data_IF_077446881538
#
_entry.id   IF_077446881538
#
_cell.length_a   1.000
_cell.length_b   1.000
_cell.length_c   1.000
_cell.angle_alpha   90.00
_cell.angle_beta   90.00
_cell.angle_gamma   90.00
#
_symmetry.space_group_name_H-M   'P 1'
#
loop_
_entity.id
_entity.type
_entity.pdbx_description
1 polymer ?
#
# COMPACT_ATOMS: atom_id res chain seq x y z
N UNK A 1 -37.63 -51.48 -64.68
CA UNK A 1 -37.26 -50.44 -63.35
C UNK A 1 -36.28 -50.62 -62.51
N UNK A 2 -35.69 -49.16 -62.11
CA UNK A 2 -34.05 -49.45 -61.59
C UNK A 2 -34.58 -50.08 -59.84
N UNK A 3 -33.78 -50.35 -59.67
CA UNK A 3 -34.03 -50.71 -57.94
C UNK A 3 -32.30 -50.97 -57.29
N UNK A 4 -31.98 -49.80 -56.52
CA UNK A 4 -30.65 -49.55 -56.35
C UNK A 4 -30.41 -50.47 -55.16
N UNK A 5 -29.16 -50.44 -54.89
CA UNK A 5 -28.37 -51.34 -53.40
C UNK A 5 -28.73 -50.55 -52.21
N UNK A 6 -29.14 -51.18 -51.14
CA UNK A 6 -28.94 -50.15 -49.66
C UNK A 6 -27.61 -49.94 -49.62
N UNK A 7 -27.72 -48.81 -48.57
CA UNK A 7 -26.72 -48.24 -48.08
C UNK A 7 -26.36 -48.63 -46.34
N UNK A 8 -25.27 -48.54 -46.15
CA UNK A 8 -24.84 -48.48 -44.77
C UNK A 8 -25.00 -47.91 -43.83
N UNK A 9 -25.77 -48.05 -42.85
CA UNK A 9 -25.37 -47.06 -41.81
C UNK A 9 -24.55 -46.95 -40.73
N UNK A 10 -23.36 -46.33 -40.41
CA UNK A 10 -22.53 -46.57 -39.35
C UNK A 10 -23.11 -45.25 -38.19
N UNK A 11 -22.87 -46.01 -37.47
CA UNK A 11 -23.68 -44.76 -35.71
C UNK A 11 -22.33 -44.81 -35.65
N UNK A 12 -21.43 -43.53 -35.38
CA UNK A 12 -20.54 -43.11 -34.41
C UNK A 12 -20.94 -42.68 -32.87
N UNK A 13 -20.60 -43.60 -32.32
CA UNK A 13 -20.92 -42.97 -30.38
C UNK A 13 -19.74 -42.18 -29.77
N UNK A 14 -20.44 -40.80 -29.72
CA UNK A 14 -19.79 -39.52 -29.39
C UNK A 14 -19.20 -40.21 -27.81
N UNK A 15 -18.54 -40.90 -27.70
CA UNK A 15 -18.21 -40.82 -25.63
C UNK A 15 -18.07 -39.58 -25.24
N UNK A 16 -18.81 -38.80 -24.44
CA UNK A 16 -18.69 -37.65 -23.89
C UNK A 16 -17.74 -38.26 -22.68
N UNK A 17 -16.56 -37.35 -22.53
CA UNK A 17 -15.17 -37.46 -21.54
C UNK A 17 -16.33 -36.82 -20.66
N UNK A 18 -16.96 -37.15 -19.33
CA UNK A 18 -17.35 -36.23 -17.54
C UNK A 18 -15.71 -35.37 -17.19
N UNK A 19 -15.22 -34.74 -17.64
CA UNK A 19 -13.83 -34.45 -16.93
C UNK A 19 -14.74 -33.91 -15.41
N UNK A 20 -14.18 -34.48 -14.10
CA UNK A 20 -14.62 -34.09 -13.10
C UNK A 20 -14.04 -32.68 -12.43
N UNK A 21 -14.74 -31.65 -12.64
CA UNK A 21 -14.75 -30.63 -12.09
C UNK A 21 -14.27 -30.89 -10.47
N UNK A 22 -12.70 -30.70 -10.26
CA UNK A 22 -11.97 -30.74 -9.07
C UNK A 22 -12.73 -29.36 -8.17
N UNK A 23 -13.16 -29.54 -6.78
CA UNK A 23 -13.54 -28.83 -5.95
C UNK A 23 -12.17 -27.70 -5.56
N UNK A 24 -12.53 -26.48 -5.77
CA UNK A 24 -11.00 -25.53 -5.26
C UNK A 24 -11.57 -25.46 -3.94
N UNK A 25 -9.81 -25.74 -3.48
CA UNK A 25 -9.70 -26.39 -2.37
C UNK A 25 -9.91 -24.84 -2.08
N UNK A 26 -11.09 -24.30 -1.10
CA UNK A 26 -11.02 -23.05 -0.61
C UNK A 26 -9.76 -23.10 0.66
N UNK A 27 -8.82 -22.89 0.43
CA UNK A 27 -7.88 -22.90 1.22
C UNK A 27 -7.99 -21.56 2.55
N UNK A 28 -7.63 -21.47 3.68
CA UNK A 28 -8.33 -21.40 4.84
C UNK A 28 -7.81 -20.26 4.52
N UNK A 29 -8.91 -19.18 4.62
CA UNK A 29 -8.80 -17.64 4.91
C UNK A 29 -8.43 -17.51 5.75
N UNK A 30 -6.68 -17.08 5.65
CA UNK A 30 -6.19 -16.29 6.85
C UNK A 30 -7.07 -15.17 7.19
N UNK A 31 -7.54 -15.16 8.34
CA UNK A 31 -8.48 -13.86 8.66
C UNK A 31 -7.36 -13.07 9.36
N UNK A 32 -7.28 -11.59 9.50
CA UNK A 32 -6.94 -11.12 10.16
C UNK A 32 -7.70 -9.51 10.94
N UNK A 33 -7.23 -9.58 11.86
CA UNK A 33 -7.82 -8.56 12.85
C UNK A 33 -6.52 -7.47 12.86
N UNK A 34 -6.49 -5.95 12.23
CA UNK A 34 -5.61 -5.07 12.25
C UNK A 34 -6.48 -3.45 12.10
N UNK A 35 -5.63 -2.67 12.94
CA UNK A 35 -5.81 -0.91 12.19
C UNK A 35 -5.61 -0.82 11.05
N UNK A 36 -6.06 -0.35 9.68
CA UNK A 36 -5.43 0.47 9.05
C UNK A 36 -5.33 1.95 9.06
N UNK A 37 -4.61 2.80 8.51
CA UNK A 37 -4.68 4.53 8.08
C UNK A 37 -3.96 3.83 6.78
N UNK A 38 -4.48 5.18 5.86
CA UNK A 38 -4.39 5.45 4.59
C UNK A 38 -3.92 6.49 3.95
N UNK A 39 -2.97 6.26 2.99
CA UNK A 39 -2.32 7.84 2.10
C UNK A 39 -2.35 7.68 0.70
N UNK A 40 -2.90 8.75 0.04
CA UNK A 40 -2.48 8.77 -1.19
C UNK A 40 -1.05 9.47 -1.70
N UNK A 41 -0.95 8.93 -2.42
CA UNK A 41 0.23 9.25 -3.58
C UNK A 41 -0.08 10.18 -4.44
N UNK A 42 -1.30 9.96 -5.09
CA UNK A 42 -1.86 11.01 -6.32
C UNK A 42 -2.01 12.20 -5.40
N UNK A 43 -2.23 13.37 -6.58
CA UNK A 43 -2.52 14.76 -5.95
C UNK A 43 -3.75 14.99 -5.81
N UNK A 44 -4.40 13.98 -5.60
CA UNK A 44 -6.02 13.35 -5.36
C UNK A 44 -6.46 13.63 -4.44
N UNK A 45 -7.60 13.11 -4.15
CA UNK A 45 -8.16 12.62 -3.19
C UNK A 45 -9.05 11.29 -3.41
N UNK A 46 -9.08 9.94 -3.13
CA UNK A 46 -10.00 9.02 -3.67
C UNK A 46 -10.67 8.30 -2.25
N UNK A 47 -12.23 9.11 -3.39
CA UNK A 47 -13.45 9.17 -2.51
C UNK A 47 -14.10 7.60 -2.41
N UNK A 48 -15.16 7.41 -1.92
CA UNK A 48 -16.04 6.42 -2.27
C UNK A 48 -15.45 4.88 -2.37
N UNK A 49 -14.14 4.49 -1.24
CA UNK A 49 -13.68 3.37 -1.60
C UNK A 49 -13.86 2.24 -0.94
N UNK A 50 -14.76 1.47 -1.58
CA UNK A 50 -15.34 0.18 -0.67
C UNK A 50 -14.81 -0.48 -0.28
N UNK A 51 -14.75 -1.56 0.53
CA UNK A 51 -14.00 -3.14 1.33
C UNK A 51 -15.04 -3.58 1.85
N UNK A 52 -14.89 -4.82 2.17
CA UNK A 52 -15.56 -6.06 3.26
C UNK A 52 -14.69 -6.06 4.29
N UNK A 53 -15.65 -5.88 5.54
CA UNK A 53 -15.11 -5.95 7.15
C UNK A 53 -15.83 -6.57 7.69
N UNK A 54 -15.97 -7.77 8.02
CA UNK A 54 -16.68 -8.21 9.11
C UNK A 54 -17.95 -8.43 8.59
N UNK A 55 -17.71 -8.77 7.26
CA UNK A 55 -18.94 -9.05 6.56
C UNK A 55 -19.65 -8.18 5.98
N UNK A 56 -19.82 -6.68 5.95
CA UNK A 56 -20.49 -5.71 6.20
C UNK A 56 -19.46 -4.94 4.96
N UNK A 57 -20.18 -4.21 3.97
CA UNK A 57 -19.60 -3.30 3.13
C UNK A 57 -18.94 -1.98 3.85
N UNK A 58 -17.58 -1.68 3.84
CA UNK A 58 -17.32 0.29 4.18
C UNK A 58 -16.84 1.19 3.76
N UNK A 59 -16.67 2.10 3.67
CA UNK A 59 -16.06 3.05 3.05
C UNK A 59 -15.10 3.92 3.63
N UNK A 60 -14.05 3.95 2.57
CA UNK A 60 -12.86 4.52 3.50
C UNK A 60 -12.85 5.64 2.49
N UNK A 61 -12.08 7.11 2.32
CA UNK A 61 -11.81 7.81 1.34
C UNK A 61 -10.50 8.49 2.10
N UNK A 62 -9.23 8.01 0.88
CA UNK A 62 -8.06 8.12 1.21
C UNK A 62 -7.15 9.48 0.70
N UNK A 63 -6.99 10.12 1.67
CA UNK A 63 -5.99 11.46 1.57
C UNK A 63 -4.64 11.44 0.95
N UNK A 64 -4.59 12.53 0.04
CA UNK A 64 -2.97 12.88 0.02
C UNK A 64 -2.05 13.94 0.58
N UNK A 65 -3.05 14.96 1.41
CA UNK A 65 -2.37 15.58 2.15
C UNK A 65 -2.48 14.87 3.72
N UNK A 66 -2.80 13.84 4.34
CA UNK A 66 -2.92 13.97 5.67
C UNK A 66 -3.33 11.93 5.72
N UNK A 67 -3.10 11.31 6.81
CA UNK A 67 -2.86 10.05 7.19
C UNK A 67 -4.77 10.11 7.31
N UNK A 68 -6.13 9.10 6.49
CA UNK A 68 -6.61 8.99 7.14
C UNK A 68 -6.95 8.56 8.42
N UNK A 69 -8.39 8.56 9.02
CA UNK A 69 -8.21 8.13 10.77
C UNK A 69 -8.13 6.43 10.39
N UNK A 70 -8.01 5.65 11.41
CA UNK A 70 -7.66 4.78 11.62
C UNK A 70 -8.76 3.89 11.69
N UNK A 71 -9.22 2.97 11.08
CA UNK A 71 -10.14 1.96 10.59
C UNK A 71 -9.81 0.86 11.40
N UNK A 72 -10.66 0.26 11.61
CA UNK A 72 -10.64 -1.53 12.32
C UNK A 72 -11.33 -2.21 11.34
N UNK A 73 -10.16 -3.29 10.70
CA UNK A 73 -10.80 -3.84 9.70
C UNK A 73 -10.79 -5.72 10.21
N UNK A 74 -11.45 -6.54 9.88
CA UNK A 74 -11.60 -8.11 10.30
C UNK A 74 -11.99 -8.81 9.21
N UNK A 75 -11.02 -9.30 8.80
CA UNK A 75 -11.20 -10.30 7.39
C UNK A 75 -10.50 -10.57 6.96
N UNK A 76 -10.65 -11.08 5.46
CA UNK A 76 -9.18 -12.07 4.51
C UNK A 76 -8.10 -11.75 4.71
N UNK A 77 -6.93 -12.27 4.65
CA UNK A 77 -5.48 -11.10 4.88
C UNK A 77 -5.21 -10.20 3.28
N UNK A 78 -5.97 -10.94 2.40
CA UNK A 78 -5.95 -10.22 1.07
C UNK A 78 -7.17 -9.28 1.18
N UNK A 79 -6.83 -8.06 1.52
CA UNK A 79 -7.97 -7.08 1.45
C UNK A 79 -7.92 -6.63 -0.19
N UNK A 80 -9.09 -6.39 -0.28
CA UNK A 80 -9.57 -5.86 -1.50
C UNK A 80 -10.69 -4.83 -1.86
N UNK A 81 -10.07 -3.60 -2.52
CA UNK A 81 -10.72 -2.19 -2.28
C UNK A 81 -11.47 -2.17 -3.80
N UNK A 82 -12.75 -1.74 -4.06
CA UNK A 82 -13.87 -1.82 -4.90
C UNK A 82 -14.49 -0.93 -4.90
N UNK A 83 -14.71 -0.23 -6.53
CA UNK A 83 -16.09 0.16 -6.67
C UNK A 83 -17.33 -0.32 -6.61
N UNK A 84 -18.33 0.23 -6.15
CA UNK A 84 -20.07 -0.38 -6.63
C UNK A 84 -20.75 0.35 -7.27
N UNK A 85 -20.75 0.00 -8.34
CA UNK A 85 -21.71 0.78 -9.53
C UNK A 85 -23.23 -0.08 -10.13
N UNK A 86 -24.09 0.70 -10.49
CA UNK A 86 -25.47 0.22 -10.66
C UNK A 86 -25.02 -0.39 -11.99
N UNK A 87 -25.00 -1.91 -12.89
CA UNK A 87 -25.32 -2.42 -13.78
C UNK A 87 -26.33 -1.24 -14.79
N UNK A 88 -25.94 -0.79 -15.80
CA UNK A 88 -26.67 -0.33 -16.51
C UNK A 88 -28.52 -0.92 -17.38
N UNK A 89 -28.13 -2.13 -17.15
CA UNK A 89 -29.36 -2.78 -17.70
C UNK A 89 -30.00 -3.58 -16.88
N UNK A 90 -29.79 -3.83 -15.37
CA UNK A 90 -30.34 -4.37 -14.48
C UNK A 90 -30.53 -3.49 -13.35
N UNK A 91 -29.68 -2.61 -13.27
CA UNK A 91 -29.70 -1.80 -11.61
C UNK A 91 -29.27 -3.02 -10.86
N UNK A 92 -28.96 -3.74 -10.63
CA UNK A 92 -27.28 -4.81 -9.81
C UNK A 92 -26.40 -3.98 -9.32
N UNK A 93 -25.94 -4.29 -8.16
CA UNK A 93 -25.41 -3.46 -7.89
C UNK A 93 -23.79 -4.22 -7.93
N UNK A 94 -22.72 -3.98 -9.46
CA UNK A 94 -21.47 -4.63 -9.65
C UNK A 94 -20.47 -4.14 -8.76
N UNK A 95 -19.27 -5.07 -8.26
CA UNK A 95 -18.25 -4.93 -7.74
C UNK A 95 -17.21 -4.60 -8.46
N UNK A 96 -16.58 -3.48 -8.30
CA UNK A 96 -15.11 -3.96 -9.98
C UNK A 96 -13.90 -3.30 -8.45
N UNK A 97 -13.21 -4.36 -8.64
CA UNK A 97 -11.98 -4.43 -7.96
C UNK A 97 -10.84 -3.43 -8.13
N UNK A 98 -10.97 -2.29 -7.64
CA UNK A 98 -9.65 -1.43 -7.75
C UNK A 98 -8.29 -1.09 -7.09
N UNK A 99 -8.22 -1.91 -6.18
CA UNK A 99 -7.13 -2.07 -5.45
C UNK A 99 -7.17 -3.40 -4.63
N UNK A 100 -5.61 -4.20 -4.31
CA UNK A 100 -5.21 -4.99 -3.66
C UNK A 100 -4.34 -5.20 -3.08
N UNK A 101 -4.57 -5.83 -1.87
CA UNK A 101 -3.09 -5.57 -0.91
C UNK A 101 -3.12 -6.81 -0.07
N UNK A 102 -1.62 -7.48 -0.10
CA UNK A 102 -1.55 -8.75 1.37
C UNK A 102 -1.09 -7.93 2.57
N UNK A 103 -2.12 -7.76 3.71
CA UNK A 103 -2.06 -7.55 5.22
C UNK A 103 -0.78 -8.56 5.62
N UNK A 104 0.29 -7.74 6.07
CA UNK A 104 1.30 -8.42 7.03
C UNK A 104 0.35 -9.32 8.38
N UNK A 105 1.03 -10.73 8.56
CA UNK A 105 0.64 -11.16 9.55
C UNK A 105 0.94 -11.00 10.99
N UNK A 106 0.27 -11.55 11.91
CA UNK A 106 0.49 -10.59 13.25
C UNK A 106 0.96 -9.08 13.62
N UNK A 107 0.18 -8.61 12.97
CA UNK A 107 0.34 -6.94 12.99
C UNK A 107 -0.98 -6.20 13.89
N UNK A 108 -0.92 -5.39 14.52
CA UNK A 108 -1.88 -4.76 15.35
C UNK A 108 -2.08 -3.22 14.62
N UNK A 109 -1.36 -2.37 13.78
CA UNK A 109 -1.25 -1.36 13.13
C UNK A 109 -0.44 -1.23 11.38
N UNK A 110 -1.43 -1.09 10.61
CA UNK A 110 -0.63 -1.16 9.42
C UNK A 110 -1.23 0.67 8.26
N UNK A 111 0.12 0.94 7.98
CA UNK A 111 -0.32 1.92 6.58
C UNK A 111 -0.14 1.79 5.44
N UNK A 112 -1.53 2.10 5.06
CA UNK A 112 -1.98 1.62 3.23
C UNK A 112 -1.61 2.80 2.35
N UNK A 113 -0.32 2.81 1.51
CA UNK A 113 0.09 3.57 0.45
C UNK A 113 -0.42 3.31 -0.48
N UNK A 114 -1.20 4.52 -1.33
CA UNK A 114 -1.84 4.08 -2.63
C UNK A 114 -1.11 4.87 -3.53
N UNK A 115 -0.80 3.92 -4.90
CA UNK A 115 -0.48 4.68 -5.72
C UNK A 115 -1.66 4.12 -7.03
N UNK A 116 -1.83 5.08 -7.58
CA UNK A 116 -2.63 4.98 -9.11
C UNK A 116 -1.93 4.49 -9.96
N UNK A 117 -1.98 3.59 -11.07
CA UNK A 117 -1.19 2.84 -11.89
C UNK A 117 -1.35 3.69 -13.04
N UNK A 118 -0.64 4.35 -13.56
CA UNK A 118 -0.70 5.48 -14.89
C UNK A 118 -0.75 4.63 -15.84
N UNK A 119 -0.08 3.60 -16.22
CA UNK A 119 -0.51 2.71 -17.28
C UNK A 119 -1.35 1.78 -17.45
N UNK A 120 -2.73 2.10 -17.15
CA UNK A 120 -3.78 1.23 -16.72
C UNK A 120 -5.12 2.07 -17.51
N UNK A 121 -5.78 1.28 -18.78
CA UNK A 121 -6.99 2.26 -18.88
C UNK A 121 -8.14 2.05 -18.04
N UNK A 122 -8.38 1.17 -16.74
CA UNK A 122 -8.91 0.69 -15.64
C UNK A 122 -8.55 1.49 -14.46
N UNK A 123 -9.29 1.94 -13.54
CA UNK A 123 -9.18 2.78 -12.37
C UNK A 123 -8.54 1.75 -11.60
N UNK A 124 -6.72 1.78 -11.31
CA UNK A 124 -6.48 0.82 -10.20
C UNK A 124 -5.21 1.61 -9.96
N UNK A 125 -5.18 0.73 -8.47
CA UNK A 125 -4.24 1.89 -7.27
C UNK A 125 -3.24 -0.17 -7.12
N UNK A 126 -2.18 0.62 -6.73
CA UNK A 126 -1.31 -0.65 -6.60
C UNK A 126 -1.60 0.03 -4.84
N UNK A 127 -1.40 -1.01 -3.52
CA UNK A 127 -1.72 -0.51 -2.08
C UNK A 127 -0.45 -1.13 -1.50
N UNK A 128 0.66 -0.57 -0.99
CA UNK A 128 2.01 -0.84 -0.23
C UNK A 128 1.20 -0.90 1.38
N UNK A 129 1.34 -1.79 1.47
CA UNK A 129 0.87 -1.95 3.11
C UNK A 129 2.49 -1.63 4.22
N UNK A 130 2.10 -1.03 4.79
CA UNK A 130 3.42 -0.74 5.55
C UNK A 130 3.09 -0.56 7.30
N UNK A 131 4.03 -2.24 7.72
CA UNK A 131 4.29 -2.23 9.26
C UNK A 131 4.39 -0.85 10.23
N UNK A 132 3.83 -0.59 11.18
CA UNK A 132 3.89 0.48 12.44
C UNK A 132 3.96 -0.56 13.58
N UNK A 133 4.70 -1.25 13.49
CA UNK A 133 5.20 -1.48 14.62
C UNK A 133 5.99 -0.47 15.52
N UNK A 134 5.24 -0.73 16.75
CA UNK A 134 5.94 0.71 17.64
C UNK A 134 7.32 0.02 18.21
N UNK A 135 7.91 -1.06 18.45
CA UNK A 135 8.69 -1.54 18.57
C UNK A 135 9.91 -1.18 17.81
N UNK A 136 9.46 -1.43 16.75
CA UNK A 136 10.49 -1.21 15.40
C UNK A 136 10.83 -0.06 14.78
N UNK A 137 9.87 1.28 14.72
CA UNK A 137 10.00 2.56 14.80
C UNK A 137 9.60 3.58 15.84
N UNK A 138 10.59 3.31 16.89
CA UNK A 138 10.07 3.90 17.91
C UNK A 138 10.47 5.66 18.03
N UNK A 139 9.71 6.27 19.01
CA UNK A 139 9.58 7.84 19.12
C UNK A 139 10.96 8.27 18.81
N UNK A 140 10.65 9.49 18.31
CA UNK A 140 11.64 10.58 17.98
C UNK A 140 12.56 9.77 16.59
N UNK A 141 12.13 8.71 15.97
CA UNK A 141 12.53 8.13 14.89
C UNK A 141 11.74 8.48 13.47
N UNK A 142 12.31 8.13 12.22
CA UNK A 142 12.52 8.49 11.00
C UNK A 142 12.56 7.75 10.34
N UNK A 143 11.39 6.84 9.68
CA UNK A 143 11.07 5.88 8.50
C UNK A 143 10.80 6.38 7.11
N UNK A 144 12.17 6.20 6.48
CA UNK A 144 12.09 7.06 5.37
C UNK A 144 11.67 6.11 4.28
N UNK A 145 10.85 6.19 3.18
CA UNK A 145 10.63 5.24 2.30
C UNK A 145 10.79 6.04 0.69
N UNK A 146 11.67 5.16 -0.24
CA UNK A 146 12.37 5.39 -1.28
C UNK A 146 11.49 5.11 -2.66
N UNK A 147 10.36 5.64 -2.87
CA UNK A 147 9.35 5.57 -3.67
C UNK A 147 9.71 6.19 -5.27
N UNK A 148 10.70 6.62 -5.00
CA UNK A 148 11.64 7.16 -6.73
C UNK A 148 11.70 6.22 -7.39
N UNK A 149 12.09 5.90 -8.48
CA UNK A 149 12.18 4.93 -9.68
C UNK A 149 14.08 5.11 -9.79
N UNK A 150 14.79 5.72 -8.27
CA UNK A 150 16.10 6.04 -8.32
C UNK A 150 16.76 5.63 -6.97
N UNK A 151 17.90 5.39 -7.08
CA UNK A 151 18.78 4.80 -5.66
C UNK A 151 19.28 6.67 -5.18
N UNK A 152 18.59 6.57 -3.66
CA UNK A 152 18.63 8.31 -2.87
C UNK A 152 20.00 7.80 -2.01
N UNK A 153 20.73 8.79 -1.99
CA UNK A 153 21.40 8.60 -0.89
C UNK A 153 21.30 10.04 0.32
N UNK A 154 20.61 9.80 1.54
CA UNK A 154 20.44 10.38 2.73
C UNK A 154 21.18 11.02 3.90
N UNK A 155 21.01 12.12 4.06
CA UNK A 155 21.39 12.33 5.92
C UNK A 155 20.16 13.38 6.23
N UNK A 156 20.49 12.63 7.42
CA UNK A 156 19.55 13.09 8.48
C UNK A 156 20.11 13.18 9.82
N UNK A 157 20.33 14.50 9.89
CA UNK A 157 21.54 14.71 11.09
C UNK A 157 22.96 14.44 10.79
N UNK A 158 23.83 13.70 11.46
CA UNK A 158 24.82 13.30 11.33
C UNK A 158 25.20 11.59 11.07
N UNK A 159 23.40 11.11 10.56
CA UNK A 159 22.85 9.61 10.19
C UNK A 159 23.00 9.95 8.70
N UNK A 160 23.55 9.19 7.87
CA UNK A 160 23.91 8.86 6.97
C UNK A 160 23.35 7.21 6.64
N UNK A 161 22.56 7.50 5.09
CA UNK A 161 21.85 5.82 4.64
C UNK A 161 22.17 6.19 3.31
N UNK A 162 21.63 4.78 2.24
CA UNK A 162 21.28 4.67 0.63
C UNK A 162 20.16 4.07 0.74
N UNK A 163 19.55 4.44 0.33
CA UNK A 163 18.42 3.67 -0.26
C UNK A 163 18.15 3.59 -1.36
N UNK A 164 18.00 1.84 -1.88
CA UNK A 164 17.33 1.46 -3.40
C UNK A 164 16.15 1.75 -3.58
N UNK A 165 15.57 1.65 -5.19
CA UNK A 165 13.94 2.08 -5.16
C UNK A 165 13.10 0.83 -4.19
N UNK A 166 12.50 1.52 -3.88
CA UNK A 166 11.27 0.65 -3.45
C UNK A 166 11.76 0.40 -2.54
N UNK A 167 12.52 0.86 -1.49
CA UNK A 167 13.37 0.67 -0.18
C UNK A 167 13.26 1.53 0.92
N UNK A 168 13.58 1.13 2.00
CA UNK A 168 13.22 2.19 3.14
C UNK A 168 14.07 1.61 4.39
N UNK A 169 14.62 2.95 4.95
CA UNK A 169 15.18 2.88 6.18
C UNK A 169 14.28 3.50 7.26
N UNK A 170 14.98 3.29 9.10
CA UNK A 170 14.66 3.76 10.02
C UNK A 170 15.67 3.98 10.61
N UNK A 171 15.67 5.55 10.63
CA UNK A 171 16.80 6.49 10.84
C UNK A 171 16.29 7.23 12.72
N UNK A 172 17.34 6.28 13.48
CA UNK A 172 17.34 6.72 15.11
C UNK A 172 17.81 7.78 15.43
N UNK A 173 17.70 9.18 15.95
CA UNK A 173 18.46 10.14 16.32
C UNK A 173 18.59 9.96 17.81
N UNK A 174 19.93 10.79 18.42
CA UNK A 174 20.35 10.40 20.00
C UNK A 174 18.21 10.95 20.79
N UNK A 175 18.17 10.41 21.60
CA UNK A 175 16.44 10.81 22.24
C UNK A 175 16.76 12.15 23.38
N UNK A 176 17.56 13.10 23.03
CA UNK A 176 17.90 13.33 24.00
C UNK A 176 17.63 15.31 23.76
N UNK A 177 17.06 15.98 22.32
CA UNK A 177 16.75 17.19 22.73
C UNK A 177 15.77 17.26 21.44
N UNK A 178 15.10 18.40 21.74
CA UNK A 178 14.12 18.67 20.56
C UNK A 178 14.75 20.00 20.01
N UNK A 179 14.81 19.80 19.00
CA UNK A 179 16.26 20.42 18.10
C UNK A 179 16.11 20.66 16.49
N UNK A 180 16.79 21.32 16.14
CA UNK A 180 16.74 21.43 14.51
C UNK A 180 17.75 20.23 13.82
N UNK A 181 17.84 19.93 12.95
CA UNK A 181 18.44 18.80 12.35
C UNK A 181 18.64 19.54 11.15
N UNK A 182 19.93 18.86 10.32
CA UNK A 182 20.12 18.89 8.64
C UNK A 182 19.30 18.09 7.97
N UNK A 183 18.65 17.93 7.23
CA UNK A 183 18.14 16.95 6.01
C UNK A 183 18.64 17.08 4.42
N UNK A 184 19.33 16.15 4.51
CA UNK A 184 19.77 16.39 3.27
C UNK A 184 19.20 14.92 2.15
N UNK A 185 18.83 15.12 0.75
CA UNK A 185 19.15 13.84 -0.10
C UNK A 185 19.19 14.13 -1.17
N UNK A 186 20.34 13.55 -1.56
CA UNK A 186 20.82 13.26 -3.03
C UNK A 186 20.28 12.07 -3.97
N UNK A 187 20.28 12.29 -5.47
CA UNK A 187 20.15 11.17 -6.05
C UNK A 187 21.65 10.47 -6.26
N UNK A 188 21.73 9.71 -6.49
CA UNK A 188 23.12 8.38 -6.79
C UNK A 188 22.76 8.51 -8.37
N UNK A 189 24.31 8.82 -9.34
CA UNK A 189 24.28 8.90 -10.67
C UNK A 189 25.38 8.36 -11.02
N UNK A 190 25.72 6.85 -10.91
CA UNK A 190 27.12 6.77 -10.75
C UNK A 190 27.87 6.75 -9.56
N UNK A 191 29.13 6.91 -9.68
CA UNK A 191 29.99 7.29 -8.50
C UNK A 191 29.97 9.05 -8.07
N UNK A 192 28.66 9.81 -9.04
CA UNK A 192 28.24 11.27 -8.53
C UNK A 192 26.94 11.31 -7.66
N UNK A 193 26.55 11.83 -7.09
CA UNK A 193 25.58 12.44 -6.09
C UNK A 193 25.35 14.24 -6.40
N UNK A 194 24.08 14.01 -6.30
CA UNK A 194 23.58 15.49 -6.83
C UNK A 194 22.78 15.71 -5.85
N UNK A 195 22.48 16.84 -5.06
CA UNK A 195 21.61 17.18 -4.00
C UNK A 195 20.63 17.28 -5.42
N UNK A 196 19.32 16.60 -4.10
CA UNK A 196 17.82 17.06 -4.72
C UNK A 196 17.03 17.70 -3.93
N UNK A 197 17.36 17.52 -2.69
CA UNK A 197 16.67 18.22 -1.47
C UNK A 197 17.49 18.73 -0.36
N UNK A 198 17.77 19.60 0.20
CA UNK A 198 18.24 20.54 1.67
C UNK A 198 17.35 21.03 2.31
N UNK A 199 17.03 21.05 3.26
CA UNK A 199 16.05 21.49 4.67
C UNK A 199 16.63 21.03 5.96
N UNK A 200 16.58 22.61 6.45
CA UNK A 200 16.36 21.87 8.29
C UNK A 200 14.80 21.88 8.45
N UNK A 201 15.05 21.00 9.86
CA UNK A 201 13.47 20.61 10.27
C UNK A 201 13.65 20.43 12.01
N UNK A 202 12.46 20.58 12.36
CA UNK A 202 12.53 20.03 13.54
C UNK A 202 12.03 18.93 14.24
N UNK A 203 13.12 18.74 14.82
CA UNK A 203 12.98 17.25 15.71
C UNK A 203 12.19 17.53 17.24
N UNK A 204 11.78 16.31 17.14
CA UNK A 204 10.74 16.49 18.03
C UNK A 204 10.86 14.80 19.00
N UNK A 205 10.69 14.38 20.06
CA UNK A 205 11.72 13.24 20.75
C UNK A 205 10.09 12.61 21.04
N UNK A 206 8.72 13.31 21.27
CA UNK A 206 7.57 12.85 21.35
C UNK A 206 6.87 12.45 19.75
N UNK A 207 7.66 12.70 18.32
CA UNK A 207 6.99 12.25 17.24
C UNK A 207 7.76 11.16 16.64
N UNK A 208 7.04 10.65 15.51
CA UNK A 208 7.39 9.61 14.15
C UNK A 208 7.49 10.44 13.31
N UNK A 209 8.23 10.39 12.53
CA UNK A 209 8.01 11.16 11.04
C UNK A 209 8.11 9.93 10.22
N UNK A 210 6.81 9.86 9.21
CA UNK A 210 7.19 9.33 8.15
C UNK A 210 7.55 9.97 6.86
N UNK A 211 8.60 9.76 6.47
CA UNK A 211 9.07 10.37 5.21
C UNK A 211 8.63 9.46 3.77
N UNK A 212 8.41 9.94 2.59
CA UNK A 212 8.27 9.25 1.39
C UNK A 212 8.72 10.29 0.41
N UNK A 213 9.86 9.49 -0.48
CA UNK A 213 10.35 10.18 -1.64
C UNK A 213 9.81 9.65 -3.20
N UNK A 214 8.87 10.77 -3.78
CA UNK A 214 8.49 10.34 -4.49
C UNK A 214 9.29 11.10 -5.87
N UNK A 215 9.15 10.61 -7.21
CA UNK A 215 9.70 11.17 -8.87
C UNK A 215 8.43 12.62 -8.50
N UNK A 216 9.65 13.96 -8.89
CA UNK A 216 8.91 15.21 -9.11
C UNK A 216 8.80 15.30 -10.56
N UNK A 217 7.31 15.81 -11.05
CA UNK A 217 8.00 16.57 -13.18
C UNK A 217 8.85 17.75 -12.74
N UNK A 218 9.40 18.38 -11.94
CA UNK A 218 10.39 18.78 -12.16
C UNK A 218 11.58 19.02 -11.82
N UNK A 219 12.83 19.13 -13.38
CA UNK A 219 13.77 19.00 -13.62
C UNK A 219 15.28 19.60 -12.67
N UNK A 220 14.59 20.55 -11.61
CA UNK A 220 15.74 20.95 -10.93
C UNK A 220 15.39 20.43 -9.34
N UNK A 221 14.17 19.97 -9.17
CA UNK A 221 14.14 19.06 -7.45
C UNK A 221 13.83 17.99 -8.35
N UNK A 222 14.44 16.66 -8.36
CA UNK A 222 13.98 15.76 -9.49
C UNK A 222 13.10 14.78 -7.87
N UNK A 223 12.79 15.00 -7.00
CA UNK A 223 12.36 14.45 -5.76
C UNK A 223 11.03 15.49 -5.41
N UNK A 224 9.90 15.06 -4.97
CA UNK A 224 8.90 15.42 -4.20
C UNK A 224 8.77 14.61 -2.92
N UNK A 225 9.16 15.77 -1.93
CA UNK A 225 8.71 14.59 -0.15
C UNK A 225 7.71 15.31 0.57
N UNK A 226 7.27 14.51 1.11
CA UNK A 226 6.07 13.85 1.58
C UNK A 226 6.56 13.53 3.28
N UNK A 227 6.12 14.31 4.07
CA UNK A 227 6.10 14.19 5.44
C UNK A 227 4.92 14.10 6.60
N UNK A 228 4.12 13.38 6.95
CA UNK A 228 3.61 12.88 7.89
C UNK A 228 4.52 12.59 9.33
N UNK A 229 4.13 13.40 10.61
CA UNK A 229 4.66 13.68 11.93
C UNK A 229 3.13 13.28 12.69
N UNK A 230 3.36 11.48 13.50
CA UNK A 230 2.84 11.23 14.52
C UNK A 230 2.95 11.36 16.05
N UNK A 231 2.71 11.99 16.71
CA UNK A 231 2.83 12.19 18.29
C UNK A 231 2.07 10.71 18.73
N UNK A 232 3.35 10.48 19.82
CA UNK A 232 3.51 9.11 20.51
C UNK A 232 3.58 9.22 21.93
N UNK A 233 2.81 8.99 22.40
CA UNK A 233 3.03 9.31 24.07
C UNK A 233 3.94 8.53 24.51
N UNK A 234 4.85 9.18 25.63
CA UNK A 234 5.84 8.56 26.41
C UNK A 234 4.53 7.45 27.11
N UNK A 235 5.51 5.80 27.12
CA UNK A 235 4.45 4.77 27.58
C UNK A 235 4.82 4.92 29.31
N UNK A 236 3.40 5.24 29.58
CA UNK A 236 3.12 5.23 31.13
C UNK A 236 3.64 3.96 32.00
N UNK A 237 4.60 3.93 33.31
CA UNK A 237 4.80 3.36 33.68
C UNK A 237 4.19 2.60 33.75
N UNK A 238 3.18 1.05 33.60
CA UNK A 238 2.51 0.26 34.01
C UNK A 238 2.47 0.84 36.03
N UNK A 239 1.29 1.15 36.51
CA UNK A 239 1.32 1.16 37.83
C UNK A 239 1.16 -0.43 38.26
N UNK A 240 2.35 -0.30 38.96
CA UNK A 240 2.21 -1.35 40.03
C UNK A 240 0.93 -1.72 40.49
N UNK A 241 0.20 -2.72 39.96
CA UNK A 241 -0.88 -3.56 41.06
C UNK A 241 -0.40 -4.76 42.16
#
# INVERSE_FOLDING_TARGET
>A
MKLLKPASFSILLLSAWIAPSLPGQIGEENLVEVKFTTLNWAPSVIRDLKFESDSEVQTATVYNRGLSIPVNYKGPANLVFFRETAHPQTGEMVRTPVAQTRLPKNLNEVLLVFQKKTNSQREFYRVYPIPRNRKQFPRGSYQIFNFSDFSITGKIDDEMFTLAKQDSVIVELPAQQTTTIEVKFARSEGDEWKLAYSSLWGHKTDNRVNIFMFNSDDPVNPIEIRRYKEFVPAEQPAEEQ
#
